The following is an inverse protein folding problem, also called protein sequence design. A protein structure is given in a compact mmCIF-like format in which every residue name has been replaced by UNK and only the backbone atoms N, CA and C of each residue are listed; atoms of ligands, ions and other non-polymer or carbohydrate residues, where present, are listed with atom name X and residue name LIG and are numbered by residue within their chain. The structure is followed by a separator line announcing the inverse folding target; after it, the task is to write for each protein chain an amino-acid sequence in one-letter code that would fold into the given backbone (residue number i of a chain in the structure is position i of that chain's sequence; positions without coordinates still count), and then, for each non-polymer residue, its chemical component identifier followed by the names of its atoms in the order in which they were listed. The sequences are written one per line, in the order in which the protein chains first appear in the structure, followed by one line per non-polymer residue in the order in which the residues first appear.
data_IF_583829571696
#
_entry.id   IF_583829571696
#
_cell.length_a   1.000
_cell.length_b   1.000
_cell.length_c   1.000
_cell.angle_alpha   90.00
_cell.angle_beta   90.00
_cell.angle_gamma   90.00
#
_symmetry.space_group_name_H-M   'P 1'
#
loop_
_entity.id
_entity.type
_entity.pdbx_description
1 polymer ?
#
# COMPACT_ATOMS: atom_id res chain seq x y z
N UNK A 1 -22.20 13.82 -14.89
CA UNK A 1 -20.74 14.82 -13.83
C UNK A 1 -21.31 16.03 -13.85
N UNK A 2 -21.03 16.61 -12.45
CA UNK A 2 -21.26 18.26 -12.06
C UNK A 2 -19.94 18.86 -12.72
N UNK A 3 -18.56 18.18 -12.28
CA UNK A 3 -17.07 18.63 -12.28
C UNK A 3 -17.27 19.16 -11.10
N UNK A 4 -17.94 19.46 -9.74
CA UNK A 4 -17.34 19.54 -8.49
C UNK A 4 -16.57 18.73 -7.79
N UNK A 5 -15.34 19.46 -7.17
CA UNK A 5 -15.03 18.70 -6.11
C UNK A 5 -15.53 18.42 -4.75
N UNK A 6 -15.23 17.87 -4.11
CA UNK A 6 -15.45 16.96 -2.78
C UNK A 6 -13.91 16.59 -2.03
N UNK A 7 -13.67 17.22 -1.04
CA UNK A 7 -12.46 16.89 -0.57
C UNK A 7 -12.82 15.56 1.04
N UNK A 8 -12.30 14.18 0.04
CA UNK A 8 -13.10 13.54 1.58
C UNK A 8 -12.06 13.41 2.56
N UNK A 9 -10.52 13.40 2.33
CA UNK A 9 -9.52 13.71 3.06
C UNK A 9 -8.72 14.75 3.08
N UNK A 10 -8.50 15.59 3.71
CA UNK A 10 -7.60 16.39 3.50
C UNK A 10 -6.48 16.66 4.65
N UNK A 11 -5.58 15.73 3.40
CA UNK A 11 -4.36 14.96 4.08
C UNK A 11 -3.17 16.22 4.66
N UNK A 12 -3.35 16.87 3.39
CA UNK A 12 -2.44 18.47 3.30
C UNK A 12 -2.73 19.28 4.86
N UNK A 13 -3.85 19.20 5.42
CA UNK A 13 -4.17 20.01 6.37
C UNK A 13 -4.74 19.23 7.45
N UNK A 14 -4.21 17.61 7.79
CA UNK A 14 -4.92 17.17 8.63
C UNK A 14 -3.76 16.70 9.79
N UNK A 15 -4.27 17.59 10.97
CA UNK A 15 -3.26 17.76 11.63
C UNK A 15 -4.09 16.87 13.16
N UNK A 16 -2.73 16.31 13.68
CA UNK A 16 -3.02 15.59 14.93
C UNK A 16 -1.78 16.06 15.60
N UNK A 17 -2.13 15.87 17.24
CA UNK A 17 -1.73 15.78 18.12
C UNK A 17 -0.01 15.30 18.25
N UNK A 18 1.09 15.62 17.94
CA UNK A 18 1.81 14.80 18.45
C UNK A 18 2.10 14.56 17.12
N UNK A 19 1.78 14.84 15.82
CA UNK A 19 1.72 13.66 14.64
C UNK A 19 2.54 14.73 13.68
N UNK A 20 3.26 14.27 12.61
CA UNK A 20 3.52 15.27 11.37
C UNK A 20 2.41 14.65 10.92
N UNK A 21 2.26 16.43 9.35
CA UNK A 21 1.55 16.02 8.22
C UNK A 21 1.68 14.34 8.03
N UNK A 22 1.01 13.45 7.19
CA UNK A 22 0.83 12.45 6.41
C UNK A 22 1.61 13.08 5.37
N UNK A 23 2.73 11.74 4.82
CA UNK A 23 3.25 11.79 3.65
C UNK A 23 2.49 10.73 2.88
N UNK A 24 1.50 11.19 1.48
CA UNK A 24 0.59 10.13 0.92
C UNK A 24 1.33 9.42 0.04
N UNK A 25 1.80 8.27 0.13
CA UNK A 25 2.72 7.44 -0.62
C UNK A 25 1.23 6.81 -1.82
N UNK A 26 1.86 6.46 -2.94
CA UNK A 26 0.51 5.56 -3.86
C UNK A 26 0.27 4.26 -3.51
N UNK A 27 -1.01 4.14 -3.38
CA UNK A 27 -1.85 2.78 -3.18
C UNK A 27 -2.90 2.77 -4.07
N UNK A 28 -3.37 1.70 -4.98
CA UNK A 28 -3.64 1.44 -6.06
C UNK A 28 -4.27 -0.10 -5.83
N UNK A 29 -5.65 0.25 -4.89
CA UNK A 29 -6.74 -0.56 -4.64
C UNK A 29 -8.36 -0.53 -5.77
N UNK A 30 -8.11 -0.71 -7.07
CA UNK A 30 -8.85 -0.44 -8.28
C UNK A 30 -9.63 -1.49 -8.81
N UNK A 31 -9.65 -2.33 -7.48
CA UNK A 31 -10.11 -3.75 -7.86
C UNK A 31 -12.02 -3.78 -8.01
N UNK A 32 -12.83 -3.49 -9.32
CA UNK A 32 -14.10 -3.66 -9.73
C UNK A 32 -15.13 -3.83 -8.67
N UNK A 33 -14.56 -5.01 -8.41
CA UNK A 33 -15.91 -5.85 -6.93
C UNK A 33 -15.67 -5.30 -5.89
N UNK A 34 -14.79 -4.15 -5.89
CA UNK A 34 -14.49 -3.49 -3.88
C UNK A 34 -14.96 -2.33 -3.86
N UNK A 35 -15.52 -2.06 -2.94
CA UNK A 35 -16.53 -0.38 -2.48
C UNK A 35 -15.03 0.39 -1.52
N UNK A 36 -14.10 -0.20 -1.50
CA UNK A 36 -13.15 0.80 -0.42
C UNK A 36 -11.87 1.26 -1.43
N UNK A 37 -11.78 2.59 -0.97
CA UNK A 37 -10.24 2.67 -1.53
C UNK A 37 -9.24 3.39 -0.27
N UNK A 38 -8.15 2.58 -0.17
CA UNK A 38 -6.88 2.77 0.46
C UNK A 38 -6.01 4.20 -0.13
N UNK A 39 -5.20 4.55 0.58
CA UNK A 39 -4.16 5.68 0.92
C UNK A 39 -3.38 5.10 1.50
N UNK A 40 -2.37 4.66 0.75
CA UNK A 40 -0.76 4.78 2.14
C UNK A 40 -0.45 5.87 2.33
N UNK A 41 -0.05 6.21 3.43
CA UNK A 41 0.86 7.13 4.08
C UNK A 41 1.79 7.33 5.01
N UNK A 42 2.58 7.81 5.01
CA UNK A 42 3.98 7.61 6.38
C UNK A 42 3.43 9.04 7.23
N UNK A 43 3.69 8.79 8.22
CA UNK A 43 3.88 9.99 9.33
C UNK A 43 4.49 10.00 10.25
N UNK A 44 4.74 10.51 10.90
CA UNK A 44 5.92 10.80 12.69
C UNK A 44 5.14 10.88 13.24
N UNK A 45 5.34 10.20 14.30
CA UNK A 45 4.56 10.51 15.70
C UNK A 45 5.93 10.87 16.80
N UNK A 46 5.62 12.17 17.21
CA UNK A 46 6.66 12.54 18.25
C UNK A 46 6.39 12.39 19.90
N UNK A 47 7.57 12.39 20.57
CA UNK A 47 7.20 12.03 21.78
C UNK A 47 6.86 13.31 22.68
N UNK A 48 6.84 14.59 22.18
CA UNK A 48 6.74 15.70 23.28
C UNK A 48 6.14 16.92 21.96
N UNK A 49 6.18 17.51 22.68
CA UNK A 49 5.47 19.19 22.00
C UNK A 49 6.60 19.74 20.73
N UNK A 50 8.05 19.48 20.93
CA UNK A 50 9.53 20.18 20.30
C UNK A 50 9.85 19.47 19.13
N UNK A 51 9.19 18.24 18.54
CA UNK A 51 8.61 17.77 17.36
C UNK A 51 9.59 17.02 17.01
N UNK A 52 10.36 17.02 17.88
CA UNK A 52 11.88 16.07 17.37
C UNK A 52 12.16 15.02 16.27
N UNK A 53 12.55 14.71 15.05
CA UNK A 53 12.23 13.94 14.43
C UNK A 53 13.37 12.68 14.67
N UNK A 54 14.71 13.03 15.26
CA UNK A 54 15.58 11.93 15.49
C UNK A 54 15.00 11.02 16.65
N UNK A 55 13.77 11.46 17.62
CA UNK A 55 13.11 10.79 18.89
C UNK A 55 12.18 10.43 18.28
N UNK A 56 11.39 10.82 17.12
CA UNK A 56 9.59 9.97 16.72
C UNK A 56 9.98 8.86 16.61
N UNK A 57 9.11 8.46 16.40
CA UNK A 57 8.45 7.07 15.87
C UNK A 57 7.39 7.24 14.56
N UNK A 58 8.30 6.19 13.51
CA UNK A 58 7.75 6.60 12.22
C UNK A 58 6.63 5.86 11.99
N UNK A 59 5.60 5.50 10.90
CA UNK A 59 4.24 5.25 11.28
C UNK A 59 4.06 4.98 9.79
N UNK A 60 3.04 3.74 9.10
CA UNK A 60 2.88 3.52 8.23
C UNK A 60 1.54 3.88 8.55
N UNK A 61 0.21 4.29 7.29
CA UNK A 61 -0.92 3.98 7.68
C UNK A 61 -1.72 4.48 6.60
N UNK A 62 -3.02 3.97 6.68
CA UNK A 62 -4.21 3.46 5.94
C UNK A 62 -5.22 5.32 5.92
N UNK A 63 -5.50 5.79 4.84
CA UNK A 63 -6.78 6.59 4.54
C UNK A 63 -7.36 5.42 3.70
N UNK A 64 -9.03 5.14 4.18
CA UNK A 64 -9.94 4.04 3.60
C UNK A 64 -11.15 4.96 4.05
N UNK A 65 -11.42 4.49 2.23
CA UNK A 65 -12.96 5.32 1.87
C UNK A 65 -13.52 4.21 1.86
N UNK A 66 -14.53 4.26 2.21
CA UNK A 66 -16.12 3.42 1.92
C UNK A 66 -16.33 3.93 0.59
N UNK A 67 -16.62 3.97 -0.84
CA UNK A 67 -16.98 4.35 -1.98
C UNK A 67 -18.40 4.32 -2.02
N UNK A 68 -19.60 3.52 -1.55
CA UNK A 68 -20.92 4.02 -1.59
C UNK A 68 -21.19 4.55 -0.25
N UNK A 69 -20.82 4.78 1.04
CA UNK A 69 -21.24 5.61 2.47
C UNK A 69 -20.60 7.33 2.48
N UNK A 70 -19.15 7.13 1.63
CA UNK A 70 -18.26 7.78 1.62
C UNK A 70 -17.10 7.88 3.12
N UNK A 71 -17.66 7.04 3.95
CA UNK A 71 -17.04 6.85 4.91
C UNK A 71 -15.75 6.76 4.82
N UNK A 72 -15.10 7.73 5.57
CA UNK A 72 -13.17 7.55 5.91
C UNK A 72 -13.33 6.83 7.33
N UNK A 73 -11.83 6.24 6.88
CA UNK A 73 -11.69 5.69 7.92
C UNK A 73 -9.52 5.87 8.48
N UNK A 74 -8.84 6.22 9.05
CA UNK A 74 -8.13 6.79 9.30
C UNK A 74 -6.83 5.58 10.64
N UNK A 75 -6.16 4.59 10.07
CA UNK A 75 -5.37 3.55 10.83
C UNK A 75 -3.73 3.74 10.71
N UNK A 76 -3.13 3.98 11.51
CA UNK A 76 -1.85 3.66 11.85
C UNK A 76 -1.67 2.21 11.99
N UNK A 77 -0.28 1.72 11.41
CA UNK A 77 -0.19 0.02 11.71
C UNK A 77 1.22 0.74 11.12
N UNK A 78 2.28 -0.66 12.55
CA UNK A 78 3.18 -0.74 12.04
C UNK A 78 4.30 0.09 12.24
N UNK A 79 5.73 -0.39 12.37
CA UNK A 79 6.67 0.78 12.40
C UNK A 79 7.28 0.88 10.98
N UNK A 80 7.84 1.92 10.52
CA UNK A 80 8.31 2.58 9.25
C UNK A 80 9.44 2.11 9.08
N UNK A 81 9.79 0.62 8.97
CA UNK A 81 11.50 0.17 8.99
C UNK A 81 11.71 -0.13 7.21
N UNK A 82 10.87 0.22 6.96
CA UNK A 82 11.17 0.10 4.94
C UNK A 82 10.50 1.04 4.30
N UNK A 83 11.06 1.57 3.48
CA UNK A 83 10.14 2.32 2.31
C UNK A 83 9.12 1.57 1.34
N UNK A 84 8.23 1.50 1.03
CA UNK A 84 7.06 1.02 0.20
C UNK A 84 6.96 2.20 -0.55
N UNK A 85 6.87 1.64 -2.10
CA UNK A 85 6.60 2.44 -3.27
C UNK A 85 4.97 2.20 -3.53
N UNK A 86 4.67 1.20 -3.23
CA UNK A 86 3.23 0.84 -3.51
C UNK A 86 2.36 -0.28 -2.08
N UNK A 87 1.06 -0.33 -2.08
CA UNK A 87 0.88 -1.10 -1.52
C UNK A 87 -0.61 -1.60 -1.42
N UNK A 88 -0.44 -2.31 -0.93
CA UNK A 88 -2.79 -2.98 -1.07
C UNK A 88 -2.99 -3.94 0.04
N UNK A 89 -4.15 -3.61 0.35
CA UNK A 89 -4.87 -4.31 0.99
C UNK A 89 -5.38 -5.85 0.56
N UNK A 90 -5.44 -7.34 1.25
CA UNK A 90 -5.62 -8.33 0.91
C UNK A 90 -7.40 -8.30 0.47
N UNK A 91 -7.88 -8.69 -0.83
CA UNK A 91 -8.82 -9.13 -0.67
C UNK A 91 -9.91 -10.14 0.22
N UNK A 92 -8.98 -10.66 0.53
CA UNK A 92 -9.32 -11.87 1.48
C UNK A 92 -9.71 -11.32 3.02
N UNK A 93 -8.45 -10.89 3.58
CA UNK A 93 -8.33 -10.02 4.79
C UNK A 93 -8.06 -8.62 4.51
N UNK A 94 -8.90 -8.06 5.06
CA UNK A 94 -8.91 -6.72 5.02
C UNK A 94 -7.93 -6.41 6.39
N UNK A 95 -8.07 -6.64 7.54
CA UNK A 95 -6.54 -6.75 8.18
C UNK A 95 -5.20 -6.47 7.51
N UNK A 96 -5.00 -7.79 6.57
CA UNK A 96 -3.29 -7.52 5.73
C UNK A 96 -3.80 -6.76 4.60
N UNK A 97 -1.99 -6.20 5.00
CA UNK A 97 -1.26 -5.26 4.05
C UNK A 97 -0.27 -5.51 3.54
N UNK A 98 0.03 -5.48 2.05
CA UNK A 98 0.76 -5.91 1.45
C UNK A 98 1.84 -4.48 0.95
N UNK A 99 3.08 -4.82 0.88
CA UNK A 99 3.89 -2.92 0.53
C UNK A 99 5.04 -3.65 -0.13
N UNK A 100 5.35 -2.82 -1.29
CA UNK A 100 6.57 -3.55 -2.18
C UNK A 100 7.10 -2.28 -2.50
N UNK A 101 8.76 -2.64 -2.56
CA UNK A 101 9.59 -1.98 -2.83
C UNK A 101 10.41 -3.20 -3.53
N UNK A 102 11.62 -2.79 -2.54
CA UNK A 102 12.71 -4.34 -2.95
C UNK A 102 12.71 -5.20 -2.32
N UNK A 103 11.57 -5.09 -0.79
CA UNK A 103 10.96 -6.62 -0.74
C UNK A 103 9.38 -6.38 -0.40
N UNK A 104 9.10 -7.95 -1.01
CA UNK A 104 7.66 -7.69 -0.23
C UNK A 104 7.15 -7.68 1.18
N UNK A 105 6.63 -7.06 1.60
CA UNK A 105 6.57 -7.10 3.09
C UNK A 105 4.54 -7.30 2.81
N UNK A 106 4.30 -8.43 4.25
CA UNK A 106 2.99 -8.12 4.64
C UNK A 106 3.31 -7.85 5.87
N UNK A 107 1.84 -7.24 6.62
CA UNK A 107 1.44 -6.86 7.84
C UNK A 107 0.10 -7.01 8.47
N UNK A 108 -0.09 -6.93 9.49
CA UNK A 108 -1.14 -7.23 10.49
C UNK A 108 -1.23 -5.50 10.46
N UNK A 109 -2.35 -4.86 10.18
CA UNK A 109 -2.86 -3.99 10.40
C UNK A 109 -2.94 -3.53 11.95
N UNK A 110 -4.35 -4.42 12.62
CA UNK A 110 -4.83 -4.71 13.59
C UNK A 110 -3.94 -4.96 14.84
N UNK A 111 -2.59 -5.84 14.34
CA UNK A 111 -1.58 -5.86 15.43
C UNK A 111 -0.87 -5.25 15.26
N UNK A 112 -0.70 -4.30 14.14
CA UNK A 112 0.48 -3.12 13.91
C UNK A 112 1.83 -3.64 13.73
N UNK A 113 1.66 -4.92 13.32
CA UNK A 113 3.17 -5.31 12.85
C UNK A 113 3.33 -5.79 12.08
N UNK A 114 4.75 -5.70 11.48
CA UNK A 114 5.34 -6.99 9.70
C UNK A 114 5.33 -8.21 10.56
N UNK A 115 4.15 -9.60 9.40
CA UNK A 115 4.81 -10.41 10.00
C UNK A 115 5.08 -11.54 9.23
N UNK A 116 5.96 -11.09 8.13
CA UNK A 116 6.61 -11.27 6.78
C UNK A 116 7.27 -10.37 5.87
N UNK A 117 8.09 -10.73 5.58
CA UNK A 117 8.82 -10.41 4.05
C UNK A 117 9.31 -11.00 3.28
N UNK A 118 9.31 -11.26 1.93
CA UNK A 118 10.26 -11.93 1.48
C UNK A 118 10.63 -11.15 0.24
N UNK A 119 12.39 -11.33 -0.03
CA UNK A 119 13.21 -10.94 -0.62
C UNK A 119 12.85 -11.22 -2.37
N UNK A 120 13.23 -9.84 -2.94
CA UNK A 120 12.91 -9.82 -4.34
C UNK A 120 14.28 -9.88 -5.25
N UNK A 121 13.66 -10.22 -6.64
CA UNK A 121 15.34 -10.39 -7.48
C UNK A 121 15.81 -8.72 -8.21
N UNK A 122 14.58 -7.83 -7.63
CA UNK A 122 14.85 -6.67 -8.14
C UNK A 122 13.70 -6.11 -7.13
N UNK A 123 13.52 -4.66 -7.59
CA UNK A 123 12.42 -3.85 -7.20
C UNK A 123 11.23 -3.77 -8.10
N UNK A 124 10.27 -3.69 -7.67
CA UNK A 124 9.01 -3.85 -7.85
C UNK A 124 8.43 -2.45 -7.60
N UNK A 125 7.41 -1.73 -8.23
CA UNK A 125 6.45 -0.68 -8.19
C UNK A 125 5.14 -0.71 -8.19
N UNK A 126 4.90 -1.57 -8.30
CA UNK A 126 3.58 -1.85 -8.04
C UNK A 126 2.46 -3.51 -8.20
N UNK A 127 1.89 -3.69 -7.11
CA UNK A 127 1.28 -4.53 -6.45
C UNK A 127 -0.10 -4.74 -7.09
N UNK A 128 -0.70 -5.80 -7.16
CA UNK A 128 -2.16 -6.28 -7.30
C UNK A 128 -2.16 -7.73 -6.95
N UNK A 129 -3.69 -7.84 -6.41
CA UNK A 129 -3.86 -9.14 -6.54
C UNK A 129 -4.77 -9.51 -7.86
N UNK A 130 -5.08 -10.98 -8.16
CA UNK A 130 -6.47 -11.67 -8.29
C UNK A 130 -7.59 -11.61 -7.49
N UNK A 131 -8.97 -11.66 -8.39
CA UNK A 131 -9.89 -11.47 -7.64
C UNK A 131 -10.21 -12.37 -5.81
N UNK A 132 -9.92 -13.67 -6.11
CA UNK A 132 -10.00 -14.12 -4.99
C UNK A 132 -9.45 -13.66 -3.64
N UNK A 133 -7.42 -13.17 -3.98
CA UNK A 133 -6.97 -13.27 -3.31
C UNK A 133 -6.08 -14.57 -3.09
N UNK A 134 -5.95 -14.59 -3.83
CA UNK A 134 -5.30 -16.23 -4.02
C UNK A 134 -3.34 -16.16 -4.32
N UNK A 135 -3.57 -14.51 -5.10
CA UNK A 135 -1.95 -14.23 -6.03
C UNK A 135 -1.73 -12.81 -6.00
N UNK A 136 -0.86 -12.45 -5.51
CA UNK A 136 -0.32 -11.23 -5.53
C UNK A 136 0.96 -11.00 -7.12
N UNK A 137 1.06 -9.86 -7.74
CA UNK A 137 1.62 -9.82 -8.76
C UNK A 137 2.32 -8.52 -8.44
N UNK A 138 3.48 -8.61 -8.63
CA UNK A 138 4.43 -7.51 -8.51
C UNK A 138 4.92 -7.09 -10.07
N UNK A 139 4.84 -5.78 -10.47
CA UNK A 139 5.30 -5.36 -11.43
C UNK A 139 6.07 -3.96 -11.59
N UNK A 140 6.43 -3.08 -12.31
CA UNK A 140 6.81 -1.73 -12.86
C UNK A 140 8.16 -1.27 -12.81
N UNK A 141 9.22 -2.52 -13.21
CA UNK A 141 9.82 -2.15 -13.30
C UNK A 141 10.49 -3.31 -14.24
N UNK A 142 11.26 -2.95 -15.19
CA UNK A 142 12.19 -4.55 -16.11
C UNK A 142 11.10 -4.86 -16.81
N UNK A 143 11.00 -6.38 -17.55
CA UNK A 143 9.68 -6.65 -18.90
C UNK A 143 9.29 -7.96 -17.98
N UNK A 144 8.89 -7.67 -16.57
CA UNK A 144 8.32 -9.18 -16.09
C UNK A 144 7.12 -8.53 -14.92
N UNK A 145 6.60 -9.84 -14.97
CA UNK A 145 5.49 -9.56 -13.87
C UNK A 145 5.72 -10.83 -12.25
N UNK A 146 6.38 -10.65 -11.55
CA UNK A 146 6.60 -11.59 -10.38
C UNK A 146 5.17 -12.37 -9.86
N UNK A 147 4.53 -13.15 -9.74
CA UNK A 147 3.44 -13.81 -8.92
C UNK A 147 3.65 -14.66 -8.19
N UNK A 148 3.12 -13.95 -6.93
CA UNK A 148 3.25 -14.81 -5.25
C UNK A 148 2.50 -15.10 -4.79
N UNK A 149 2.27 -16.16 -3.97
CA UNK A 149 1.44 -16.80 -2.86
C UNK A 149 1.39 -15.73 -1.63
N UNK A 150 0.53 -14.99 -1.66
CA UNK A 150 0.57 -14.35 -0.37
C UNK A 150 0.33 -14.81 1.29
N UNK A 151 -0.18 -16.09 1.70
CA UNK A 151 -0.19 -16.88 2.51
C UNK A 151 1.09 -17.58 2.73
N UNK A 152 2.47 -17.86 1.86
CA UNK A 152 3.92 -18.42 2.13
C UNK A 152 4.85 -17.63 1.57
N UNK A 153 5.00 -16.52 1.24
CA UNK A 153 4.93 -15.28 0.47
C UNK A 153 6.22 -15.87 -0.26
N UNK A 154 5.87 -16.94 -1.11
CA UNK A 154 7.09 -17.75 -2.19
C UNK A 154 6.79 -17.23 -3.79
N UNK A 155 7.59 -16.66 -3.91
CA UNK A 155 7.22 -16.73 -5.83
C UNK A 155 6.61 -17.84 -6.72
N UNK A 156 5.61 -18.17 -7.30
CA UNK A 156 5.33 -18.97 -7.88
C UNK A 156 5.10 -19.03 -9.28
N UNK A 157 5.77 -17.80 -9.56
CA UNK A 157 5.37 -17.73 -11.37
C UNK A 157 6.37 -16.39 -11.20
N UNK A 158 6.29 -16.39 -13.03
CA UNK A 158 6.94 -14.82 -13.39
C UNK A 158 6.42 -15.27 -15.01
N UNK A 159 5.91 -13.81 -15.36
CA UNK A 159 5.46 -13.68 -16.78
C UNK A 159 6.38 -12.86 -17.03
N UNK A 160 7.22 -13.13 -18.42
CA UNK A 160 8.09 -11.97 -19.32
C UNK A 160 7.13 -11.65 -20.23
N UNK A 161 7.17 -10.08 -20.24
CA UNK A 161 6.73 -9.12 -21.38
C UNK A 161 7.72 -8.81 -22.49
N UNK A 162 6.44 -9.07 -23.54
CA UNK A 162 7.63 -8.81 -24.60
C UNK A 162 7.93 -7.16 -25.05
N UNK A 163 8.98 -7.12 -25.07
CA UNK A 163 9.36 -5.56 -25.27
C UNK A 163 10.56 -5.27 -24.65
N UNK A 164 10.63 -4.08 -24.54
CA UNK A 164 11.87 -3.24 -23.48
C UNK A 164 11.43 -3.25 -21.83
N UNK A 165 12.26 -3.03 -21.02
CA UNK A 165 12.14 -2.70 -19.92
C UNK A 165 11.14 -1.78 -19.26
N UNK A 166 9.99 -1.75 -18.30
CA UNK A 166 9.07 -0.77 -18.04
C UNK A 166 9.89 0.47 -17.08
N UNK A 167 9.82 1.24 -17.35
CA UNK A 167 10.70 2.43 -16.37
C UNK A 167 9.18 3.06 -15.57
N UNK A 168 9.40 2.33 -14.38
CA UNK A 168 8.62 3.46 -13.64
C UNK A 168 7.04 3.28 -13.77
N UNK A 169 6.49 2.22 -14.14
CA UNK A 169 5.34 1.98 -14.48
C UNK A 169 3.99 1.59 -13.79
N UNK A 170 2.89 2.20 -13.60
CA UNK A 170 1.71 1.70 -13.07
C UNK A 170 1.13 0.00 -14.24
N UNK A 171 1.25 -0.97 -13.30
CA UNK A 171 0.44 -2.39 -13.98
C UNK A 171 -1.00 -2.37 -13.09
N UNK A 172 -1.66 -2.63 -13.77
CA UNK A 172 -3.08 -2.93 -13.24
C UNK A 172 -3.57 -4.27 -14.04
N UNK A 173 -4.30 -5.17 -12.60
CA UNK A 173 -5.24 -6.47 -12.89
C UNK A 173 -6.23 -6.07 -13.17
N UNK A 174 -6.78 -6.26 -14.13
CA UNK A 174 -8.55 -6.41 -14.39
C UNK A 174 -9.22 -8.26 -14.52
N UNK A 175 -9.96 -7.72 -13.37
CA UNK A 175 -10.72 -8.99 -13.31
C UNK A 175 -11.60 -9.39 -14.07
N UNK A 176 -12.00 -9.66 -14.70
CA UNK A 176 -13.35 -9.97 -15.58
C UNK A 176 -14.20 -10.51 -15.07
#
# INVERSE_FOLDING_TARGET
NTGKFDVLIPSRHWKRPNYSAPDVLYVWNQQTYRHDFSLLYTTAKFKDKKQDPATAEYLYGLFSIDLKTGKTETTDFGPLTEIYFSGMRSPKDPNLMFGVLNRLAKYDIKQKKMLQAATLDHSYYCISFNKDGSKIYLAGTFNDVAIFDPETMKQIGSIKLPGGDMAITTAQIFVR
#
